data_IF_847074957284
#
_entry.id   IF_847074957284
#
_cell.length_a   1.000
_cell.length_b   1.000
_cell.length_c   1.000
_cell.angle_alpha   90.00
_cell.angle_beta   90.00
_cell.angle_gamma   90.00
#
_symmetry.space_group_name_H-M   'P 1'
#
loop_
_entity.id
_entity.type
_entity.pdbx_description
1 polymer ?
#
# COMPACT_ATOMS: atom_id res chain seq x y z
N UNK A 1 12.94 62.88 15.62
CA UNK A 1 12.11 63.45 14.14
C UNK A 1 12.41 62.83 13.11
N UNK A 2 12.09 61.86 12.10
CA UNK A 2 12.50 61.21 11.18
C UNK A 2 12.29 60.27 10.33
N UNK A 3 10.66 59.76 10.33
CA UNK A 3 10.00 59.07 9.57
C UNK A 3 10.79 58.37 8.86
N UNK A 4 11.14 57.25 8.28
CA UNK A 4 11.57 57.00 7.31
C UNK A 4 11.00 55.89 6.58
N UNK A 5 10.03 55.60 5.56
CA UNK A 5 9.08 55.06 4.75
C UNK A 5 10.15 53.67 4.41
N UNK A 6 9.69 52.73 4.42
CA UNK A 6 9.94 51.57 3.54
C UNK A 6 9.69 51.52 2.12
N UNK A 7 10.59 50.99 1.03
CA UNK A 7 10.26 51.05 -0.02
C UNK A 7 9.75 50.00 -0.44
N UNK A 8 8.58 49.96 -1.57
CA UNK A 8 7.16 49.45 -2.10
C UNK A 8 7.95 48.71 -2.85
N UNK A 9 8.02 46.78 -2.88
CA UNK A 9 8.67 46.40 -3.77
C UNK A 9 7.02 45.30 -4.73
N UNK A 10 7.08 46.18 -5.64
CA UNK A 10 6.37 45.68 -6.57
C UNK A 10 6.95 44.38 -7.43
N UNK A 11 6.19 43.01 -7.66
CA UNK A 11 6.62 42.00 -8.09
C UNK A 11 6.84 42.64 -10.04
N UNK A 12 7.28 41.99 -10.68
CA UNK A 12 7.23 42.48 -12.33
C UNK A 12 5.98 41.90 -13.12
N UNK A 13 5.59 42.46 -14.03
CA UNK A 13 4.10 42.01 -14.79
C UNK A 13 4.87 40.55 -15.52
N UNK A 14 4.09 39.49 -16.12
CA UNK A 14 4.34 38.46 -16.92
C UNK A 14 4.25 39.00 -18.39
N UNK A 15 5.21 38.03 -19.28
CA UNK A 15 5.96 38.82 -20.02
C UNK A 15 4.46 38.15 -21.49
N UNK A 16 4.18 39.22 -22.11
CA UNK A 16 3.36 39.25 -23.08
C UNK A 16 3.39 37.75 -24.41
N UNK A 17 2.08 37.37 -24.28
CA UNK A 17 2.14 35.86 -25.41
C UNK A 17 2.20 36.94 -26.79
N UNK A 18 3.50 36.33 -27.16
CA UNK A 18 3.28 36.30 -28.74
C UNK A 18 2.66 35.27 -29.95
N UNK A 19 1.55 35.83 -29.91
CA UNK A 19 0.88 35.21 -31.15
C UNK A 19 2.05 34.80 -32.98
N UNK A 20 1.41 33.55 -32.96
CA UNK A 20 2.29 33.65 -34.03
C UNK A 20 1.33 32.86 -35.18
N UNK A 21 1.23 33.21 -36.42
CA UNK A 21 0.20 32.90 -37.92
C UNK A 21 0.31 31.92 -38.19
N UNK A 22 -0.11 30.69 -38.65
CA UNK A 22 0.10 29.80 -39.23
C UNK A 22 0.27 30.00 -41.20
N UNK A 23 1.76 29.38 -41.20
CA UNK A 23 2.43 29.74 -43.13
C UNK A 23 1.63 28.47 -43.33
N UNK A 24 1.46 28.75 -44.57
CA UNK A 24 1.06 27.79 -45.73
C UNK A 24 1.85 26.31 -45.88
N UNK A 25 1.37 25.52 -46.49
CA UNK A 25 1.51 24.24 -47.58
C UNK A 25 2.29 24.04 -48.48
N UNK A 26 3.54 23.30 -48.27
CA UNK A 26 4.23 23.08 -49.46
C UNK A 26 4.74 21.94 -49.50
N UNK A 27 4.04 21.38 -50.65
CA UNK A 27 4.18 19.81 -51.21
C UNK A 27 5.34 19.44 -51.67
N UNK A 28 6.03 18.35 -51.37
CA UNK A 28 7.22 17.91 -51.31
C UNK A 28 6.98 16.78 -52.27
N UNK A 29 7.37 15.73 -53.35
CA UNK A 29 7.60 15.07 -54.04
C UNK A 29 7.89 14.10 -53.60
N UNK A 30 6.59 12.66 -53.52
CA UNK A 30 6.98 11.35 -53.38
C UNK A 30 7.85 10.72 -54.13
N UNK A 31 9.28 10.09 -53.30
CA UNK A 31 10.20 9.23 -53.72
C UNK A 31 9.43 7.83 -53.87
N UNK A 32 9.55 6.85 -54.88
CA UNK A 32 9.36 5.47 -54.98
C UNK A 32 9.60 4.47 -53.84
N UNK A 33 9.03 3.94 -53.30
CA UNK A 33 9.46 2.86 -51.93
C UNK A 33 9.90 1.42 -52.87
N UNK A 34 11.11 1.13 -52.29
CA UNK A 34 11.19 -0.32 -53.09
C UNK A 34 10.84 -1.03 -52.92
N UNK A 35 10.01 -2.18 -53.46
CA UNK A 35 9.10 -3.30 -53.24
C UNK A 35 9.80 -4.37 -53.13
N UNK A 36 9.83 -4.54 -51.78
CA UNK A 36 10.39 -5.43 -50.72
C UNK A 36 9.58 -7.05 -51.23
N UNK A 37 10.16 -7.80 -52.00
CA UNK A 37 9.52 -9.17 -52.01
C UNK A 37 9.29 -10.14 -50.49
N UNK A 38 8.28 -10.69 -50.33
CA UNK A 38 8.38 -11.29 -49.08
C UNK A 38 9.68 -12.39 -48.84
N UNK A 39 10.08 -13.03 -47.74
CA UNK A 39 10.85 -14.11 -47.48
C UNK A 39 9.71 -15.35 -47.76
N UNK A 40 10.43 -16.42 -48.34
CA UNK A 40 9.98 -17.72 -48.30
C UNK A 40 9.43 -18.11 -46.89
N UNK A 41 8.15 -19.19 -46.74
CA UNK A 41 7.14 -19.42 -46.01
C UNK A 41 8.27 -20.07 -45.69
N UNK A 42 8.24 -19.69 -43.62
CA UNK A 42 9.02 -20.47 -42.87
C UNK A 42 7.68 -21.76 -42.00
N UNK A 43 8.12 -22.57 -42.26
CA UNK A 43 6.81 -24.13 -42.12
C UNK A 43 6.70 -24.02 -40.73
N UNK A 44 4.78 -23.17 -39.75
CA UNK A 44 4.88 -22.68 -39.06
C UNK A 44 5.05 -24.11 -38.42
N UNK A 45 5.03 -25.14 -38.55
CA UNK A 45 5.06 -26.58 -37.94
C UNK A 45 5.93 -27.09 -37.43
N UNK A 46 6.97 -26.77 -37.96
CA UNK A 46 8.48 -26.93 -37.25
C UNK A 46 8.39 -25.71 -36.52
N UNK A 47 8.41 -24.37 -35.98
CA UNK A 47 8.45 -23.51 -35.25
C UNK A 47 7.37 -23.81 -33.34
N UNK A 48 6.11 -24.80 -34.28
CA UNK A 48 5.41 -25.03 -32.84
C UNK A 48 5.85 -26.50 -32.42
N UNK A 49 6.89 -27.05 -32.98
CA UNK A 49 7.10 -28.40 -32.23
C UNK A 49 8.75 -27.97 -31.66
N UNK A 50 9.42 -27.24 -31.87
CA UNK A 50 10.61 -26.30 -30.74
C UNK A 50 10.30 -26.07 -29.90
N UNK A 51 9.24 -25.16 -30.40
CA UNK A 51 8.81 -24.41 -29.13
C UNK A 51 7.94 -25.13 -27.34
N UNK A 52 7.36 -26.58 -28.22
CA UNK A 52 6.53 -27.27 -26.93
C UNK A 52 8.26 -28.49 -26.35
N UNK A 53 9.22 -28.78 -27.19
CA UNK A 53 10.51 -29.45 -26.75
C UNK A 53 11.40 -28.19 -26.05
N UNK A 54 10.77 -27.27 -25.99
CA UNK A 54 11.53 -26.03 -25.14
C UNK A 54 10.85 -26.49 -23.96
N UNK A 55 9.15 -26.01 -24.04
CA UNK A 55 8.44 -26.20 -23.01
C UNK A 55 8.27 -27.49 -22.33
N UNK A 56 8.41 -28.41 -22.78
CA UNK A 56 8.37 -30.09 -22.05
C UNK A 56 9.72 -30.40 -21.14
N UNK A 57 11.17 -29.65 -21.94
CA UNK A 57 12.79 -29.92 -21.50
C UNK A 57 12.61 -29.14 -19.62
N UNK A 58 11.31 -27.89 -19.78
CA UNK A 58 11.56 -27.15 -18.62
C UNK A 58 10.91 -27.84 -17.53
N UNK A 59 11.43 -29.05 -16.60
CA UNK A 59 11.15 -29.66 -15.62
C UNK A 59 10.80 -28.39 -14.74
N UNK A 60 9.89 -27.62 -14.01
CA UNK A 60 9.48 -26.90 -12.20
C UNK A 60 10.67 -27.25 -12.02
N UNK A 61 11.62 -26.57 -11.59
CA UNK A 61 12.49 -26.58 -10.93
C UNK A 61 12.18 -26.58 -9.78
N UNK A 62 11.48 -27.33 -8.56
CA UNK A 62 11.33 -26.30 -7.21
C UNK A 62 12.57 -26.12 -6.67
N UNK A 63 12.03 -24.92 -6.58
CA UNK A 63 13.21 -23.89 -6.29
C UNK A 63 12.60 -23.82 -4.49
N UNK A 64 13.36 -23.61 -3.61
CA UNK A 64 13.22 -23.17 -2.12
C UNK A 64 12.12 -22.72 -1.86
N UNK A 65 11.79 -21.62 -3.12
CA UNK A 65 10.69 -20.78 -3.05
C UNK A 65 9.13 -21.49 -2.84
N UNK A 66 9.00 -22.85 -3.10
CA UNK A 66 7.48 -23.13 -3.20
C UNK A 66 7.47 -24.04 -1.67
N UNK A 67 8.78 -24.22 -1.15
CA UNK A 67 8.52 -25.02 0.75
C UNK A 67 7.68 -23.92 1.28
N UNK A 68 6.80 -25.00 1.58
CA UNK A 68 5.48 -24.03 2.66
C UNK A 68 5.99 -23.53 3.81
N UNK A 69 5.13 -22.60 3.95
CA UNK A 69 5.56 -21.71 4.81
C UNK A 69 5.25 -22.29 6.70
N UNK A 70 5.72 -22.93 8.00
CA UNK A 70 5.13 -22.63 8.64
C UNK A 70 4.19 -21.99 9.23
N UNK A 71 3.03 -23.00 9.49
CA UNK A 71 2.02 -21.79 10.23
C UNK A 71 2.48 -20.86 11.39
N UNK A 72 3.20 -21.80 12.00
CA UNK A 72 3.19 -21.36 13.15
C UNK A 72 4.92 -21.15 13.41
N UNK A 73 5.07 -19.62 13.14
CA UNK A 73 6.66 -19.28 13.25
C UNK A 73 6.44 -18.48 14.47
N UNK A 74 7.44 -19.57 15.51
CA UNK A 74 7.80 -17.86 16.58
C UNK A 74 9.34 -17.49 16.80
N UNK A 75 9.18 -16.06 17.27
CA UNK A 75 10.45 -15.80 17.32
C UNK A 75 10.47 -15.82 18.50
N UNK A 76 12.25 -15.44 18.69
CA UNK A 76 12.29 -15.54 19.92
C UNK A 76 13.57 -14.38 19.94
N UNK A 77 12.25 -13.56 21.19
CA UNK A 77 12.72 -12.14 21.06
C UNK A 77 13.53 -11.69 22.39
N UNK A 78 14.24 -10.68 21.96
CA UNK A 78 15.04 -9.95 22.97
C UNK A 78 13.66 -9.00 24.06
N UNK A 79 14.38 -8.40 25.33
CA UNK A 79 13.80 -7.44 26.18
C UNK A 79 12.69 -7.75 26.75
N UNK A 80 12.12 -6.88 27.71
CA UNK A 80 11.29 -7.18 28.63
C UNK A 80 10.18 -6.20 28.36
N UNK A 81 10.27 -5.17 27.86
CA UNK A 81 9.12 -4.20 27.71
C UNK A 81 9.02 -4.97 26.43
N UNK A 82 7.30 -4.35 25.78
CA UNK A 82 6.77 -4.65 24.34
C UNK A 82 7.96 -3.62 23.07
N UNK A 83 8.28 -2.44 23.47
CA UNK A 83 9.14 -1.61 22.72
C UNK A 83 10.27 -2.72 22.06
N UNK A 84 10.94 -3.38 23.10
CA UNK A 84 12.42 -3.59 23.64
C UNK A 84 11.89 -5.31 22.44
N UNK A 85 10.75 -5.80 22.11
CA UNK A 85 10.75 -6.93 21.72
C UNK A 85 10.29 -6.63 20.03
N UNK A 86 9.83 -5.71 19.98
CA UNK A 86 9.11 -5.28 18.75
C UNK A 86 10.00 -4.73 17.84
N UNK A 87 11.52 -3.90 19.10
CA UNK A 87 12.62 -3.85 18.10
C UNK A 87 13.35 -4.72 17.81
N UNK A 88 13.27 -5.45 18.63
CA UNK A 88 13.94 -7.56 18.49
C UNK A 88 13.25 -7.85 17.21
N UNK A 89 12.19 -7.87 17.19
CA UNK A 89 11.64 -8.39 15.96
C UNK A 89 11.88 -7.90 14.67
N UNK A 90 11.95 -6.58 14.55
CA UNK A 90 12.55 -5.85 13.01
C UNK A 90 14.20 -5.82 13.42
N UNK A 91 14.96 -6.16 14.19
CA UNK A 91 16.22 -6.59 13.57
C UNK A 91 16.40 -8.11 13.05
N UNK A 92 15.40 -8.94 13.86
CA UNK A 92 15.30 -10.34 13.20
C UNK A 92 15.09 -10.58 11.65
N UNK A 93 13.75 -9.73 11.41
CA UNK A 93 12.94 -9.61 10.33
C UNK A 93 13.98 -9.32 9.27
N UNK A 94 14.83 -8.07 9.73
CA UNK A 94 16.05 -7.66 8.40
C UNK A 94 16.69 -8.60 7.82
N UNK A 95 17.21 -9.79 8.80
CA UNK A 95 18.00 -10.99 8.22
C UNK A 95 17.20 -12.38 7.99
N UNK A 96 16.06 -11.93 8.32
CA UNK A 96 15.08 -13.29 8.38
C UNK A 96 15.65 -14.18 6.23
N UNK A 97 15.96 -14.92 6.88
CA UNK A 97 15.94 -15.95 5.16
C UNK A 97 15.01 -15.86 4.20
N UNK A 98 13.53 -16.21 5.04
CA UNK A 98 12.58 -16.26 4.34
C UNK A 98 11.77 -15.29 3.85
N UNK A 99 12.07 -13.96 4.03
CA UNK A 99 12.22 -12.92 3.10
C UNK A 99 13.47 -12.01 2.44
N UNK A 100 14.52 -12.28 2.66
CA UNK A 100 15.73 -11.67 2.07
C UNK A 100 16.15 -12.74 1.30
N UNK A 101 15.46 -13.77 1.07
CA UNK A 101 15.47 -14.74 -0.12
C UNK A 101 14.62 -14.61 -1.16
N UNK A 102 13.76 -13.75 -0.68
CA UNK A 102 12.65 -13.25 -2.17
C UNK A 102 13.17 -12.25 -2.89
N UNK A 103 13.38 -12.66 -4.21
CA UNK A 103 13.75 -11.77 -5.08
C UNK A 103 12.87 -10.52 -5.38
N UNK A 104 11.87 -10.86 -5.16
CA UNK A 104 10.37 -10.23 -5.59
C UNK A 104 10.27 -8.94 -4.82
N UNK A 105 10.75 -8.65 -3.57
CA UNK A 105 10.91 -7.82 -2.25
C UNK A 105 12.28 -6.95 -2.35
N UNK A 106 11.98 -5.63 -2.89
CA UNK A 106 13.19 -4.85 -2.44
C UNK A 106 13.94 -4.70 -1.44
N UNK A 107 15.23 -4.03 -1.21
CA UNK A 107 15.91 -4.45 0.23
C UNK A 107 15.66 -3.34 0.99
N UNK A 108 15.16 -2.00 1.09
CA UNK A 108 14.36 -1.41 2.38
C UNK A 108 13.47 -1.70 2.93
N UNK A 109 13.08 -2.37 4.51
CA UNK A 109 12.47 -2.60 4.72
C UNK A 109 11.29 -0.93 5.61
N UNK A 110 10.46 -1.12 5.57
CA UNK A 110 9.55 -0.25 6.79
C UNK A 110 8.32 -0.75 7.29
N UNK A 111 8.93 -0.70 8.36
CA UNK A 111 8.48 -0.85 9.65
C UNK A 111 7.33 -0.47 10.36
N UNK A 112 6.74 -0.54 11.15
CA UNK A 112 5.55 0.31 12.14
C UNK A 112 5.93 1.62 12.52
N UNK A 113 4.49 2.56 12.59
CA UNK A 113 5.04 3.80 13.60
C UNK A 113 3.84 3.99 14.53
N UNK A 114 4.12 4.72 14.93
CA UNK A 114 2.89 5.43 16.71
C UNK A 114 3.24 4.79 17.64
N UNK A 115 2.15 4.57 18.26
CA UNK A 115 2.07 3.88 19.74
C UNK A 115 2.36 2.38 19.98
N UNK A 116 3.20 1.49 20.52
CA UNK A 116 3.41 -0.24 20.79
C UNK A 116 2.43 -0.07 21.75
N UNK A 117 1.41 0.72 22.61
CA UNK A 117 0.75 0.36 22.97
C UNK A 117 -0.81 0.59 23.02
N UNK A 118 -0.84 0.94 21.70
CA UNK A 118 -2.19 1.69 21.34
C UNK A 118 -3.56 0.45 21.56
N UNK A 119 -4.97 0.74 21.97
CA UNK A 119 -6.05 0.17 21.38
C UNK A 119 -5.96 0.09 20.30
N UNK A 120 -6.09 0.91 19.24
CA UNK A 120 -6.12 0.56 17.97
C UNK A 120 -5.09 0.60 16.83
N UNK A 121 -5.02 -1.16 15.95
CA UNK A 121 -3.80 -1.07 15.10
C UNK A 121 -4.61 -0.87 13.72
N UNK A 122 -3.82 -0.32 12.95
CA UNK A 122 -3.98 0.00 11.49
C UNK A 122 -3.30 -1.06 11.04
N UNK A 123 -3.42 -1.73 9.51
CA UNK A 123 -2.63 -2.47 8.98
C UNK A 123 -3.04 -2.16 7.53
N UNK A 124 -1.97 -1.54 6.54
CA UNK A 124 -2.18 -1.33 5.10
C UNK A 124 -1.10 -2.76 4.71
N UNK A 125 -1.37 -2.61 3.07
CA UNK A 125 -0.41 -3.65 2.10
C UNK A 125 0.64 -3.72 2.17
N UNK A 126 1.68 -3.14 1.62
CA UNK A 126 2.92 -2.91 1.28
C UNK A 126 3.23 -1.55 1.89
N UNK A 127 4.21 -1.55 1.42
CA UNK A 127 5.55 0.02 1.21
C UNK A 127 5.40 0.62 -0.25
N UNK A 128 5.06 1.78 -0.47
CA UNK A 128 5.26 2.18 -1.46
C UNK A 128 6.61 3.07 -2.04
N UNK A 129 6.93 3.38 -3.22
CA UNK A 129 7.95 4.93 -3.21
C UNK A 129 8.30 5.86 -2.09
N UNK A 130 7.04 5.91 -1.34
CA UNK A 130 7.22 7.24 -0.71
C UNK A 130 7.62 6.66 1.01
N UNK A 131 6.87 5.48 1.35
CA UNK A 131 6.84 4.82 2.31
C UNK A 131 9.03 4.40 2.62
N UNK A 132 8.76 3.16 1.43
CA UNK A 132 10.27 3.26 1.04
C UNK A 132 11.28 4.46 1.52
N UNK A 133 10.99 5.47 0.89
CA UNK A 133 11.99 6.77 1.23
C UNK A 133 11.89 7.14 2.39
N UNK A 134 10.61 7.04 3.53
CA UNK A 134 10.52 8.18 4.31
C UNK A 134 10.81 6.84 5.33
N UNK A 135 10.62 5.67 5.58
CA UNK A 135 10.67 4.91 6.49
C UNK A 135 9.95 4.99 7.20
N UNK A 136 8.50 4.85 7.01
CA UNK A 136 7.05 5.39 7.69
C UNK A 136 6.24 5.29 6.81
N UNK A 137 4.88 4.07 7.70
CA UNK A 137 4.08 3.45 7.15
C UNK A 137 2.96 4.78 6.63
N UNK A 138 2.04 4.85 5.15
CA UNK A 138 1.25 5.54 4.53
C UNK A 138 1.74 6.43 4.67
N UNK A 139 3.25 7.17 4.10
CA UNK A 139 3.68 8.44 3.60
C UNK A 139 2.74 9.25 2.62
N UNK A 140 3.40 10.24 2.12
CA UNK A 140 2.53 10.96 0.97
C UNK A 140 1.38 11.33 1.18
N UNK A 141 0.33 11.21 0.06
CA UNK A 141 -0.57 11.99 -0.18
C UNK A 141 -1.82 11.14 0.52
N UNK A 142 -1.32 9.69 0.59
CA UNK A 142 -2.52 8.30 1.21
C UNK A 142 -2.15 8.85 2.66
N UNK A 143 -1.10 9.01 3.27
CA UNK A 143 -0.79 9.16 4.59
C UNK A 143 -1.59 10.49 5.02
N UNK A 144 -1.47 11.69 4.22
CA UNK A 144 -2.52 13.01 4.70
C UNK A 144 -3.59 12.43 4.57
N UNK A 145 -4.71 11.56 3.92
CA UNK A 145 -5.93 11.03 3.92
C UNK A 145 -5.71 10.10 5.13
N UNK A 146 -5.15 9.25 5.75
CA UNK A 146 -5.29 8.86 7.07
C UNK A 146 -5.45 9.94 8.12
N UNK A 147 -4.24 11.16 7.99
CA UNK A 147 -4.18 11.88 9.09
C UNK A 147 -5.43 12.64 9.12
N UNK A 148 -6.03 13.11 7.98
CA UNK A 148 -7.34 13.59 8.35
C UNK A 148 -8.51 12.62 8.55
N UNK A 149 -8.71 11.42 8.25
CA UNK A 149 -9.78 10.37 9.39
C UNK A 149 -9.14 10.30 10.82
N UNK A 150 -8.14 10.34 10.89
CA UNK A 150 -7.73 10.09 12.27
C UNK A 150 -7.58 11.63 13.12
N UNK A 151 -8.04 12.59 12.27
CA UNK A 151 -8.55 13.66 13.81
C UNK A 151 -9.90 14.40 12.95
N UNK A 152 -10.87 13.12 12.52
CA UNK A 152 -11.60 13.43 12.36
C UNK A 152 -12.35 12.49 13.75
N UNK A 153 -11.35 11.21 13.91
CA UNK A 153 -12.06 10.88 15.05
C UNK A 153 -11.51 11.55 16.60
N UNK A 154 -10.52 12.31 16.48
CA UNK A 154 -10.01 13.02 17.61
C UNK A 154 -8.80 12.34 17.77
N UNK A 155 -8.14 11.93 16.89
CA UNK A 155 -6.68 10.94 17.32
C UNK A 155 -5.61 11.97 16.67
N UNK A 156 -4.59 11.35 16.68
CA UNK A 156 -3.47 11.61 15.73
C UNK A 156 -2.40 10.06 15.41
N UNK A 157 -1.25 10.29 14.85
CA UNK A 157 -0.80 8.87 14.36
C UNK A 157 0.09 8.37 16.12
N UNK A 158 0.39 9.54 16.74
CA UNK A 158 0.94 8.75 18.30
C UNK A 158 0.29 7.50 18.91
N UNK A 159 -0.85 8.03 18.27
CA UNK A 159 -2.77 7.68 19.42
C UNK A 159 -2.76 6.02 18.63
N UNK A 160 -2.53 5.78 17.71
CA UNK A 160 -2.60 4.66 16.65
C UNK A 160 -1.15 3.56 16.99
N UNK A 161 -1.23 2.25 16.47
CA UNK A 161 -0.35 1.44 15.83
C UNK A 161 -0.10 1.19 14.50
N UNK A 162 0.52 1.85 13.70
CA UNK A 162 0.43 1.72 12.02
C UNK A 162 1.61 0.83 11.36
N UNK A 163 1.13 -0.29 10.82
CA UNK A 163 2.11 -0.93 9.77
C UNK A 163 1.60 -1.47 8.83
N UNK A 164 2.02 -2.28 8.06
CA UNK A 164 2.55 -2.69 6.56
C UNK A 164 2.06 -4.41 6.98
N UNK A 165 1.41 -5.04 6.17
CA UNK A 165 1.01 -6.66 6.30
C UNK A 165 2.71 -7.17 5.41
N UNK A 166 2.78 -6.76 4.35
CA UNK A 166 4.41 -6.57 4.18
C UNK A 166 5.13 -5.80 4.66
N UNK A 167 6.45 -5.78 4.71
CA UNK A 167 7.20 -4.91 5.69
C UNK A 167 7.99 -4.40 4.12
N UNK A 168 7.85 -4.89 3.21
CA UNK A 168 9.00 -4.57 1.81
C UNK A 168 8.48 -4.22 1.02
N UNK A 169 8.88 -3.81 0.01
CA UNK A 169 8.18 -2.88 -1.27
C UNK A 169 8.04 -4.16 -2.31
N UNK A 170 7.26 -4.74 -2.60
CA UNK A 170 7.42 -5.37 -3.98
C UNK A 170 8.10 -4.68 -4.84
N UNK A 171 8.94 -5.75 -5.64
CA UNK A 171 9.82 -5.26 -6.59
C UNK A 171 9.06 -5.36 -7.94
N UNK A 172 9.53 -4.86 -9.14
CA UNK A 172 8.90 -4.56 -10.68
C UNK A 172 10.29 -4.31 -10.90
N UNK A 173 10.54 -5.03 -12.42
CA UNK A 173 11.90 -5.40 -13.12
C UNK A 173 11.84 -3.38 -13.36
N UNK A 174 12.95 -2.85 -14.02
CA UNK A 174 13.57 -1.01 -14.12
C UNK A 174 12.32 -0.54 -13.18
N UNK A 175 12.33 -0.82 -11.95
CA UNK A 175 10.83 0.15 -11.20
C UNK A 175 11.54 1.65 -10.65
N UNK A 176 10.34 2.49 -11.17
CA UNK A 176 10.74 3.67 -10.05
C UNK A 176 9.70 3.99 -9.71
N UNK A 177 8.67 4.83 -10.03
CA UNK A 177 7.54 5.18 -9.22
C UNK A 177 6.13 4.24 -9.15
N UNK A 178 6.28 3.63 -10.39
CA UNK A 178 5.02 2.62 -10.08
C UNK A 178 5.45 1.16 -9.24
N UNK A 179 3.95 1.18 -8.68
CA UNK A 179 4.13 0.13 -7.27
C UNK A 179 3.35 -1.36 -7.82
N UNK A 180 3.58 -2.40 -7.47
CA UNK A 180 2.37 -3.37 -7.38
C UNK A 180 1.77 -4.23 -6.15
N UNK A 181 0.62 -4.41 -5.82
CA UNK A 181 0.46 -5.52 -4.62
C UNK A 181 1.55 -6.54 -4.50
N UNK A 182 1.22 -6.85 -3.58
CA UNK A 182 2.14 -8.00 -2.58
C UNK A 182 1.08 -9.37 -3.46
N UNK A 183 2.44 -9.82 -3.70
CA UNK A 183 1.81 -11.42 -4.06
C UNK A 183 1.51 -12.23 -2.92
N UNK A 184 0.81 -13.29 -2.93
CA UNK A 184 -0.04 -14.41 -2.02
C UNK A 184 1.34 -14.88 -1.02
N UNK A 185 2.19 -15.13 -2.13
CA UNK A 185 3.68 -15.24 -1.32
C UNK A 185 4.29 -15.07 -0.44
N UNK A 186 4.25 -13.41 -0.97
CA UNK A 186 4.58 -12.63 -0.15
C UNK A 186 3.87 -12.09 1.12
N UNK A 187 2.70 -12.42 0.61
CA UNK A 187 1.66 -12.08 2.29
C UNK A 187 1.94 -13.12 2.85
N UNK A 188 1.87 -14.85 2.50
CA UNK A 188 1.82 -15.59 3.78
C UNK A 188 3.46 -15.68 4.04
N UNK A 189 4.68 -14.97 3.59
CA UNK A 189 5.79 -15.26 4.55
C UNK A 189 5.65 -14.15 5.38
N UNK A 190 4.96 -13.15 4.93
CA UNK A 190 5.22 -11.94 6.29
C UNK A 190 3.81 -11.94 7.50
N UNK A 191 2.85 -12.90 6.90
CA UNK A 191 2.08 -12.68 8.52
C UNK A 191 2.45 -13.09 9.64
N UNK A 192 3.00 -14.44 9.92
CA UNK A 192 3.89 -14.43 10.99
C UNK A 192 4.43 -13.19 11.71
N UNK A 193 5.07 -12.43 10.87
CA UNK A 193 5.81 -10.81 11.88
C UNK A 193 4.36 -10.01 12.01
N UNK A 194 3.54 -10.02 11.29
CA UNK A 194 2.22 -8.52 11.59
C UNK A 194 1.40 -9.45 12.30
N UNK A 195 1.22 -10.98 12.55
CA UNK A 195 0.76 -11.88 13.81
C UNK A 195 1.76 -11.74 15.15
N UNK A 196 3.04 -11.26 15.16
CA UNK A 196 3.71 -11.72 16.33
C UNK A 196 3.37 -9.79 16.67
N UNK A 197 3.24 -8.88 15.94
CA UNK A 197 2.78 -7.16 16.14
C UNK A 197 1.80 -6.75 16.56
N UNK A 198 0.99 -7.96 16.47
CA UNK A 198 -0.66 -8.09 16.70
C UNK A 198 -0.55 -8.71 18.63
N UNK A 199 0.26 -9.81 18.51
CA UNK A 199 0.43 -10.31 20.28
C UNK A 199 1.41 -9.67 20.98
N UNK A 200 1.92 -8.89 20.32
CA UNK A 200 2.84 -7.90 21.27
C UNK A 200 1.96 -6.50 21.96
N UNK A 201 1.29 -5.90 20.97
CA UNK A 201 0.79 -4.66 20.92
C UNK A 201 -0.54 -4.63 21.48
N UNK A 202 -1.51 -6.11 21.19
CA UNK A 202 -2.18 -6.59 21.99
C UNK A 202 -3.28 -5.23 21.70
N UNK A 203 -3.84 -4.57 20.35
CA UNK A 203 -4.74 -3.85 20.24
C UNK A 203 -6.58 -4.29 20.29
N UNK A 204 -7.25 -3.84 20.63
CA UNK A 204 -8.50 -3.43 21.30
C UNK A 204 -9.63 -4.20 19.70
N UNK A 205 -8.90 -3.76 18.67
CA UNK A 205 -9.29 -3.88 17.26
C UNK A 205 -7.78 -3.38 16.37
N UNK A 206 -7.97 -4.35 15.32
CA UNK A 206 -7.29 -4.19 13.88
C UNK A 206 -8.09 -3.65 12.74
N UNK A 207 -7.65 -2.67 12.56
CA UNK A 207 -7.77 -1.72 11.18
C UNK A 207 -7.31 -2.03 9.55
N UNK A 208 -8.12 -3.03 9.13
CA UNK A 208 -7.69 -3.78 7.78
C UNK A 208 -7.89 -2.59 6.72
N UNK A 209 -7.02 -1.94 6.51
CA UNK A 209 -6.96 -1.03 5.31
C UNK A 209 -7.08 -1.29 3.66
N UNK A 210 -8.01 -2.05 3.22
CA UNK A 210 -8.21 -2.38 1.78
C UNK A 210 -8.32 -3.83 1.78
N UNK A 211 -8.25 -4.42 0.49
CA UNK A 211 -8.55 -5.70 0.21
C UNK A 211 -7.45 -6.86 0.74
N UNK A 212 -6.03 -5.94 0.59
CA UNK A 212 -5.19 -6.67 0.28
C UNK A 212 -4.81 -7.33 1.49
N UNK A 213 -4.78 -6.48 3.10
CA UNK A 213 -4.24 -6.71 4.18
C UNK A 213 -5.87 -7.32 4.69
N UNK A 214 -6.96 -6.81 4.37
CA UNK A 214 -7.73 -7.99 4.91
C UNK A 214 -7.79 -9.68 4.52
N UNK A 215 -7.63 -9.98 2.74
CA UNK A 215 -7.29 -10.97 2.32
C UNK A 215 -6.39 -11.56 3.43
N UNK A 216 -4.73 -11.05 3.54
CA UNK A 216 -3.94 -11.34 3.95
C UNK A 216 -4.02 -11.47 5.83
N UNK A 217 -5.37 -11.07 6.76
CA UNK A 217 -5.16 -11.16 8.00
C UNK A 217 -6.34 -12.03 8.11
N UNK A 218 -7.33 -12.04 7.41
CA UNK A 218 -8.47 -13.22 7.72
C UNK A 218 -8.43 -14.35 7.13
N UNK A 219 -7.29 -14.36 5.89
CA UNK A 219 -7.33 -15.78 4.86
C UNK A 219 -8.07 -15.98 4.39
N UNK A 220 -8.89 -14.61 3.26
CA UNK A 220 -10.18 -14.98 3.11
C UNK A 220 -10.06 -15.26 1.54
N UNK A 221 -8.74 -15.87 1.13
CA UNK A 221 -8.75 -16.06 -0.55
C UNK A 221 -9.46 -14.62 -1.29
N UNK A 222 -10.12 -14.75 -2.43
CA UNK A 222 -10.83 -13.76 -3.25
C UNK A 222 -11.85 -13.24 -2.53
N UNK A 223 -11.98 -13.53 -1.50
CA UNK A 223 -13.32 -13.06 -0.72
C UNK A 223 -13.56 -11.23 -1.19
N UNK A 224 -14.56 -10.73 -1.78
CA UNK A 224 -14.59 -9.41 -2.62
C UNK A 224 -14.09 -8.45 -0.79
N UNK A 225 -13.94 -7.15 -1.34
CA UNK A 225 -13.76 -6.18 0.10
C UNK A 225 -15.34 -5.80 0.77
N UNK A 226 -16.31 -5.62 -0.70
CA UNK A 226 -17.16 -5.09 -0.36
C UNK A 226 -18.30 -6.50 0.89
N UNK A 227 -18.15 -7.59 0.67
CA UNK A 227 -18.29 -8.58 1.55
C UNK A 227 -17.88 -8.96 2.87
N UNK A 228 -16.77 -8.34 2.66
CA UNK A 228 -15.79 -8.37 3.93
C UNK A 228 -16.03 -7.13 5.01
N UNK A 229 -16.37 -6.14 4.42
CA UNK A 229 -16.65 -4.87 5.36
C UNK A 229 -18.06 -5.38 5.94
N UNK A 230 -18.53 -4.11 6.70
CA UNK A 230 -19.78 -4.17 7.51
C UNK A 230 -19.45 -4.34 8.81
N UNK A 231 -19.33 -5.58 8.79
CA UNK A 231 -19.09 -6.59 10.12
C UNK A 231 -17.40 -6.80 11.02
N UNK A 232 -17.85 -7.08 12.28
CA UNK A 232 -16.18 -7.73 12.63
C UNK A 232 -15.97 -8.72 12.36
N UNK A 233 -14.57 -9.21 12.12
CA UNK A 233 -14.12 -10.44 11.63
C UNK A 233 -13.26 -10.57 12.92
N UNK A 234 -12.49 -11.89 13.15
CA UNK A 234 -11.65 -12.05 14.08
C UNK A 234 -10.35 -12.89 13.68
N UNK A 235 -9.40 -12.29 14.16
CA UNK A 235 -8.05 -13.14 13.28
C UNK A 235 -6.96 -12.53 14.57
N UNK A 236 -6.54 -13.72 15.00
CA UNK A 236 -5.26 -13.94 16.36
C UNK A 236 -6.07 -13.33 17.43
N UNK A 237 -7.12 -13.31 18.00
CA UNK A 237 -7.54 -13.40 19.03
C UNK A 237 -8.30 -11.98 19.48
N UNK A 238 -8.15 -10.95 17.90
CA UNK A 238 -8.46 -9.81 17.98
C UNK A 238 -9.57 -9.43 16.85
N UNK A 239 -10.67 -8.81 17.60
CA UNK A 239 -11.57 -7.69 16.62
C UNK A 239 -10.93 -7.57 15.30
N UNK A 240 -11.29 -7.39 14.27
CA UNK A 240 -10.88 -6.84 13.14
C UNK A 240 -11.95 -6.48 12.02
N UNK A 241 -11.63 -4.99 11.95
CA UNK A 241 -12.38 -4.04 11.12
C UNK A 241 -11.66 -4.47 9.33
N UNK A 242 -12.44 -4.02 8.51
CA UNK A 242 -12.29 -4.34 7.18
C UNK A 242 -12.74 -2.64 6.55
N UNK A 243 -12.09 -2.23 6.07
CA UNK A 243 -12.48 -0.61 5.23
C UNK A 243 -11.66 -0.15 3.99
N UNK A 244 -11.68 0.66 3.64
CA UNK A 244 -11.25 0.74 2.22
C UNK A 244 -9.73 1.45 2.62
N UNK A 245 -8.90 1.12 1.83
CA UNK A 245 -7.42 1.80 1.77
C UNK A 245 -7.69 3.10 1.89
N UNK A 246 -7.00 4.42 2.29
CA UNK A 246 -7.07 5.82 1.98
C UNK A 246 -6.33 6.20 0.82
N UNK A 247 -5.54 5.58 -0.07
CA UNK A 247 -5.38 5.17 -1.39
C UNK A 247 -6.85 5.58 -2.06
N UNK A 248 -7.54 4.66 -1.67
CA UNK A 248 -9.10 4.77 -2.40
C UNK A 248 -9.75 5.43 -2.91
N UNK A 249 -9.55 6.43 -1.49
CA UNK A 249 -10.10 8.14 -1.01
C UNK A 249 -9.70 9.01 -1.86
N UNK A 250 -8.63 8.89 -2.15
CA UNK A 250 -7.89 9.81 -3.27
C UNK A 250 -8.28 9.96 -4.53
N UNK A 251 -9.07 8.50 -4.71
CA UNK A 251 -9.60 8.47 -6.20
C UNK A 251 -10.95 8.52 -6.58
N UNK A 252 -11.88 9.07 -5.43
CA UNK A 252 -13.24 9.15 -5.11
C UNK A 252 -13.63 10.41 -4.44
N UNK A 253 -14.26 11.20 -5.32
CA UNK A 253 -14.84 12.26 -4.37
C UNK A 253 -16.51 12.03 -4.14
N UNK A 254 -16.84 11.04 -4.51
CA UNK A 254 -17.83 10.40 -3.79
C UNK A 254 -17.86 10.44 -2.57
N UNK A 255 -19.00 10.83 -1.98
CA UNK A 255 -19.50 11.30 -0.40
C UNK A 255 -20.01 10.25 0.10
N UNK A 256 -20.71 9.50 -0.59
CA UNK A 256 -21.44 7.83 -0.01
C UNK A 256 -20.23 6.88 0.07
N UNK A 257 -18.92 6.84 0.09
CA UNK A 257 -17.62 6.17 -0.06
C UNK A 257 -17.53 6.52 1.08
N UNK A 258 -17.16 7.98 1.30
CA UNK A 258 -16.56 8.67 2.62
C UNK A 258 -17.43 7.84 3.63
N UNK A 259 -18.73 8.30 3.36
CA UNK A 259 -19.54 8.04 5.01
C UNK A 259 -19.18 6.47 5.17
N UNK A 260 -19.57 5.38 3.99
CA UNK A 260 -19.12 4.24 4.23
C UNK A 260 -17.77 4.07 5.18
N UNK A 261 -16.73 4.54 4.62
CA UNK A 261 -15.50 4.71 5.58
C UNK A 261 -15.61 5.04 7.04
N UNK A 262 -16.39 6.19 7.08
CA UNK A 262 -16.44 7.20 8.33
C UNK A 262 -17.41 6.13 9.10
N UNK A 263 -18.51 5.12 8.70
CA UNK A 263 -19.13 4.34 9.29
C UNK A 263 -18.38 3.42 9.99
N UNK A 264 -17.35 2.54 9.25
CA UNK A 264 -16.39 1.85 9.63
C UNK A 264 -15.33 2.27 10.87
N UNK A 265 -14.96 3.65 10.59
CA UNK A 265 -14.31 3.75 11.86
C UNK A 265 -14.81 4.84 13.19
N UNK A 266 -16.38 4.82 12.95
CA UNK A 266 -17.29 4.73 14.02
C UNK A 266 -17.54 3.41 14.94
N UNK A 267 -17.57 2.33 14.40
CA UNK A 267 -17.33 1.00 14.78
C UNK A 267 -16.14 0.43 15.58
N UNK A 268 -14.97 1.54 14.38
CA UNK A 268 -13.51 0.68 15.40
C UNK A 268 -13.41 2.41 16.55
N UNK A 269 -13.77 3.00 16.60
CA UNK A 269 -13.71 4.26 17.45
C UNK A 269 -15.10 3.21 18.99
N UNK A 270 -16.26 2.88 18.52
CA UNK A 270 -16.67 2.49 19.83
C UNK A 270 -16.29 0.60 20.41
N UNK A 271 -15.72 0.01 19.56
CA UNK A 271 -14.65 -1.06 19.66
C UNK A 271 -13.80 -0.66 20.73
N UNK A 272 -13.05 0.24 20.20
CA UNK A 272 -11.64 0.85 21.27
C UNK A 272 -12.73 1.44 22.63
N UNK A 273 -13.70 2.18 22.63
CA UNK A 273 -14.02 2.65 23.74
C UNK A 273 -13.89 4.00 23.85
N UNK A 274 -13.65 4.60 22.79
CA UNK A 274 -13.23 6.09 22.36
C UNK A 274 -14.80 6.74 22.53
N UNK A 275 -14.92 7.63 23.22
CA UNK A 275 -16.56 8.81 22.98
C UNK A 275 -16.22 9.09 21.59
N UNK A 276 -18.04 9.22 21.26
CA UNK A 276 -18.60 9.41 19.79
C UNK A 276 -19.50 10.75 20.05
N UNK A 277 -18.94 11.65 19.33
CA UNK A 277 -19.99 13.25 19.48
C UNK A 277 -21.35 12.66 18.64
N UNK A 278 -22.08 13.73 18.31
CA UNK A 278 -23.60 13.83 17.44
C UNK A 278 -22.64 14.19 15.92
N UNK A 279 -22.05 15.21 16.77
CA UNK A 279 -21.65 15.80 14.78
C UNK A 279 -20.36 14.71 14.67
N UNK A 280 -19.42 13.88 14.95
CA UNK A 280 -19.18 12.45 14.68
C UNK A 280 -19.77 11.71 13.78
N UNK A 281 -21.48 11.38 14.47
CA UNK A 281 -22.09 10.47 14.01
C UNK A 281 -23.04 10.95 12.90
N UNK A 282 -23.04 12.31 12.51
CA UNK A 282 -23.43 13.04 11.24
C UNK A 282 -22.25 12.97 10.15
N UNK A 283 -21.26 13.10 10.39
CA UNK A 283 -20.57 13.04 9.10
C UNK A 283 -20.85 12.57 8.15
N UNK A 284 -20.88 13.40 6.88
CA UNK A 284 -21.21 12.79 5.20
C UNK A 284 -22.36 12.17 5.29
N UNK A 285 -23.47 12.36 5.96
CA UNK A 285 -25.05 12.62 6.23
C UNK A 285 -25.58 13.79 5.50
N UNK A 286 -26.72 13.25 4.70
CA UNK A 286 -27.48 14.31 3.83
C UNK A 286 -27.83 15.30 4.50
N UNK A 287 -27.59 16.59 4.22
CA UNK A 287 -27.82 17.95 5.18
C UNK A 287 -29.29 17.60 4.78
N UNK A 288 -30.23 17.77 6.03
CA UNK A 288 -31.49 17.65 5.64
C UNK A 288 -31.72 19.38 5.85
#
# INVERSE_FOLDING_TARGET
MGHGRAPDIRPPPPPASVSAKPAANETRPKQPTPEQTPPDSVDEASFGNELRDILNGVQPHKTEEDAPVPRHISFDLEGETEEEKLSSLRELVVNWPPLRNMDSLRETPVFSSGNPRADIMMVTDAPGLYEEKQGVPLAGPSGQKLDAMLKAMGLSRSDIYLTHLVKYRPALPRQLTNNRPPTDREIEISLPILREEIMLVRPKVVVALGAISARGILQSGETPLSALRGTFHTAFNTPVRVTYNPSYLLRTEDISEKRKVWEDMLCVMEQAGLPISEKQRSYFLPKK
#
